data_IF_883991740605
#
_entry.id   IF_883991740605
#
_cell.length_a   1.000
_cell.length_b   1.000
_cell.length_c   1.000
_cell.angle_alpha   90.00
_cell.angle_beta   90.00
_cell.angle_gamma   90.00
#
_symmetry.space_group_name_H-M   'P 1'
#
loop_
_entity.id
_entity.type
_entity.pdbx_description
1 polymer ?
#
# COMPACT_ATOMS: atom_id res chain seq x y z
N UNK A 1 -6.24 -14.31 20.86
CA UNK A 1 -6.26 -14.72 19.31
C UNK A 1 -7.71 -13.31 19.07
N UNK A 2 -8.61 -13.27 19.64
CA UNK A 2 -9.48 -11.40 19.30
C UNK A 2 -8.52 -10.80 19.18
N UNK A 3 -7.81 -10.38 19.93
CA UNK A 3 -6.67 -9.17 19.93
C UNK A 3 -5.58 -8.94 19.10
N UNK A 4 -5.15 -10.18 18.53
CA UNK A 4 -4.41 -10.33 17.12
C UNK A 4 -4.84 -10.43 16.04
N UNK A 5 -6.27 -10.70 15.78
CA UNK A 5 -6.56 -10.70 14.83
C UNK A 5 -7.12 -8.72 14.53
N UNK A 6 -7.56 -8.40 16.05
CA UNK A 6 -8.02 -6.80 15.75
C UNK A 6 -6.08 -6.35 15.40
N UNK A 7 -5.16 -6.33 16.00
CA UNK A 7 -4.18 -6.13 15.67
C UNK A 7 -3.69 -6.13 14.07
N UNK A 8 -4.03 -7.48 13.54
CA UNK A 8 -3.79 -7.87 12.41
C UNK A 8 -4.98 -7.27 11.14
N UNK A 9 -6.06 -6.84 11.60
CA UNK A 9 -7.02 -5.84 11.01
C UNK A 9 -6.38 -4.35 10.81
N UNK A 10 -5.92 -3.81 11.79
CA UNK A 10 -5.00 -2.75 11.96
C UNK A 10 -3.61 -2.87 11.64
N UNK A 11 -3.14 -3.76 11.15
CA UNK A 11 -1.69 -3.41 10.62
C UNK A 11 -2.54 -3.83 8.66
N UNK A 12 -3.21 -4.38 8.49
CA UNK A 12 -3.87 -4.70 7.00
C UNK A 12 -4.58 -3.25 6.65
N UNK A 13 -4.79 -2.31 7.67
CA UNK A 13 -5.55 -0.72 7.27
C UNK A 13 -4.60 0.24 6.87
N UNK A 14 -2.64 -0.26 7.39
CA UNK A 14 -2.13 0.48 7.24
C UNK A 14 -1.22 0.38 6.13
N UNK A 15 -1.57 -0.59 5.12
CA UNK A 15 -0.59 -0.84 4.06
C UNK A 15 -1.59 -1.51 2.71
N UNK A 16 -3.02 -0.60 2.70
CA UNK A 16 -3.54 -0.01 1.32
C UNK A 16 -2.18 0.52 0.57
N UNK A 17 -1.33 -0.56 0.29
CA UNK A 17 -0.79 0.39 -1.42
C UNK A 17 -1.59 0.56 -2.57
N UNK A 18 -2.27 1.79 -2.45
CA UNK A 18 -2.79 2.02 -3.77
C UNK A 18 -2.13 1.92 -5.11
N UNK A 19 -2.94 0.59 -5.70
CA UNK A 19 -2.59 0.35 -7.03
C UNK A 19 -2.31 2.05 -8.02
N UNK A 20 -1.05 2.05 -8.79
CA UNK A 20 -1.92 3.07 -9.85
C UNK A 20 -2.79 3.32 -11.03
N UNK A 21 -3.80 4.25 -10.64
CA UNK A 21 -4.60 4.38 -11.55
C UNK A 21 -4.50 3.84 -13.30
N UNK A 22 -3.00 4.32 -13.45
CA UNK A 22 -2.32 4.00 -14.68
C UNK A 22 -1.18 3.41 -14.72
N UNK A 23 -0.99 1.99 -15.01
CA UNK A 23 -0.18 1.15 -15.56
C UNK A 23 -0.02 1.11 -16.64
N UNK A 24 1.38 1.42 -17.87
CA UNK A 24 1.30 0.77 -18.94
C UNK A 24 3.24 0.74 -18.81
N UNK A 25 3.24 -0.43 -19.46
CA UNK A 25 4.71 -1.64 -20.07
C UNK A 25 4.29 -1.73 -21.23
N UNK A 26 5.62 -1.35 -22.02
CA UNK A 26 5.38 -1.78 -23.62
C UNK A 26 6.10 -2.75 -23.39
N UNK A 27 5.21 -3.96 -23.81
CA UNK A 27 6.20 -5.77 -23.67
C UNK A 27 6.67 -6.15 -25.10
N UNK A 28 7.01 -4.91 -25.86
CA UNK A 28 7.51 -5.36 -27.17
C UNK A 28 9.16 -5.38 -27.25
N UNK A 29 9.46 -4.39 -26.33
CA UNK A 29 10.99 -4.26 -26.45
C UNK A 29 11.40 -4.26 -24.73
N UNK A 30 12.20 -5.18 -24.62
CA UNK A 30 12.87 -5.54 -23.24
C UNK A 30 14.06 -5.39 -22.69
N UNK A 31 15.06 -4.71 -22.05
CA UNK A 31 16.00 -4.36 -21.79
C UNK A 31 17.06 -5.04 -20.72
N UNK A 32 17.96 -6.28 -21.19
CA UNK A 32 18.51 -6.90 -19.88
C UNK A 32 18.60 -6.14 -18.80
N UNK A 33 18.63 -7.03 -17.84
CA UNK A 33 19.35 -6.25 -16.40
C UNK A 33 20.67 -6.15 -16.26
N UNK A 34 21.07 -4.91 -15.91
CA UNK A 34 22.67 -4.60 -15.78
C UNK A 34 22.92 -3.85 -17.17
N UNK A 35 22.25 -4.22 -18.10
CA UNK A 35 22.67 -3.08 -19.54
C UNK A 35 23.12 -2.10 -18.98
N UNK A 36 23.41 -1.07 -20.55
CA UNK A 36 23.89 0.18 -19.95
C UNK A 36 22.29 0.82 -19.83
N UNK A 37 21.12 0.49 -21.23
CA UNK A 37 19.96 1.28 -20.66
C UNK A 37 19.61 0.84 -18.99
N UNK A 38 19.33 -0.06 -18.35
CA UNK A 38 19.03 0.18 -17.10
C UNK A 38 19.95 0.49 -16.52
N UNK A 39 21.14 0.89 -16.80
CA UNK A 39 21.89 1.81 -15.92
C UNK A 39 21.37 3.31 -16.07
N UNK A 40 21.57 3.51 -17.06
CA UNK A 40 21.13 5.01 -17.29
C UNK A 40 19.41 5.51 -16.95
N UNK A 41 18.55 4.41 -16.86
CA UNK A 41 17.43 4.47 -16.25
C UNK A 41 17.53 5.10 -15.05
N UNK A 42 18.21 4.09 -14.13
CA UNK A 42 18.20 4.63 -12.65
C UNK A 42 19.10 6.26 -12.37
N UNK A 43 20.47 6.33 -13.38
CA UNK A 43 20.53 7.52 -13.23
C UNK A 43 19.72 9.02 -13.63
N UNK A 44 18.46 8.80 -14.45
CA UNK A 44 17.56 10.04 -14.72
C UNK A 44 16.68 9.40 -13.86
N UNK A 45 16.07 8.15 -13.36
CA UNK A 45 15.13 8.15 -12.40
C UNK A 45 15.68 8.68 -10.68
N UNK A 46 17.02 8.55 -10.33
CA UNK A 46 17.59 8.78 -9.17
C UNK A 46 16.95 10.22 -9.12
N UNK A 47 17.30 11.89 -9.46
CA UNK A 47 17.27 13.29 -9.09
C UNK A 47 15.45 13.50 -9.17
N UNK A 48 14.75 12.53 -9.66
CA UNK A 48 13.81 13.03 -10.14
C UNK A 48 12.78 13.31 -8.80
N UNK A 49 13.02 12.67 -7.54
CA UNK A 49 11.98 13.01 -6.58
C UNK A 49 12.36 14.51 -6.05
N UNK A 50 13.20 15.00 -6.15
CA UNK A 50 14.00 16.33 -5.67
C UNK A 50 13.56 17.44 -6.48
N UNK A 51 14.25 16.82 -8.25
CA UNK A 51 13.93 18.22 -9.17
C UNK A 51 12.39 18.65 -9.39
N UNK A 52 11.50 16.88 -9.38
CA UNK A 52 10.09 17.16 -9.80
C UNK A 52 9.45 17.66 -8.57
N UNK A 53 10.19 17.55 -7.22
CA UNK A 53 8.80 18.15 -6.23
C UNK A 53 9.45 19.88 -6.29
N UNK A 54 10.11 20.56 -6.81
CA UNK A 54 10.07 21.96 -6.34
C UNK A 54 9.42 22.14 -7.06
N UNK A 55 9.44 22.10 -8.55
CA UNK A 55 8.44 22.79 -9.45
C UNK A 55 7.02 21.64 -9.79
N UNK A 56 6.94 20.70 -9.61
CA UNK A 56 5.92 20.30 -10.06
C UNK A 56 5.96 19.50 -11.07
N UNK A 57 6.86 19.77 -11.64
CA UNK A 57 7.69 18.89 -13.21
C UNK A 57 8.87 18.77 -13.44
N UNK A 58 9.41 17.58 -14.34
CA UNK A 58 10.72 17.62 -14.57
C UNK A 58 10.63 16.82 -15.38
N UNK A 59 11.04 17.13 -16.73
CA UNK A 59 11.83 16.17 -17.91
C UNK A 59 13.35 16.09 -17.98
N UNK A 60 13.90 14.99 -18.27
CA UNK A 60 15.09 14.48 -18.38
C UNK A 60 15.36 13.37 -19.81
N UNK A 61 17.04 13.67 -19.69
CA UNK A 61 17.10 12.56 -20.63
C UNK A 61 18.77 12.25 -20.31
N UNK A 62 18.94 10.67 -20.15
CA UNK A 62 20.45 9.86 -19.85
C UNK A 62 20.79 8.83 -21.00
N UNK A 63 21.96 9.05 -21.04
CA UNK A 63 22.54 7.63 -22.19
C UNK A 63 22.71 8.52 -23.69
N UNK A 64 23.06 7.33 -24.55
CA UNK A 64 23.17 7.94 -25.91
C UNK A 64 22.89 7.12 -26.41
N UNK A 65 22.53 6.85 -27.93
CA UNK A 65 22.62 5.68 -29.03
C UNK A 65 21.04 4.36 -28.49
N UNK A 66 21.67 3.83 -28.69
CA UNK A 66 20.40 2.43 -28.59
C UNK A 66 20.47 2.48 -26.73
N UNK A 67 21.05 2.84 -25.87
CA UNK A 67 21.28 3.11 -24.65
C UNK A 67 20.64 4.57 -24.18
N UNK A 68 20.07 5.30 -24.67
CA UNK A 68 19.49 6.67 -24.66
C UNK A 68 18.17 6.56 -23.74
N UNK A 69 17.51 7.24 -22.53
CA UNK A 69 16.68 7.21 -21.79
C UNK A 69 15.58 8.34 -21.70
N UNK A 70 14.50 8.39 -22.41
CA UNK A 70 13.90 9.87 -21.82
C UNK A 70 12.79 9.60 -20.88
N UNK A 71 12.86 10.76 -20.28
CA UNK A 71 11.99 10.43 -19.27
C UNK A 71 11.22 11.98 -18.53
N UNK A 72 10.27 11.94 -18.10
CA UNK A 72 9.53 13.33 -17.32
C UNK A 72 8.74 12.57 -15.92
N UNK A 73 8.34 13.41 -14.99
CA UNK A 73 7.80 13.20 -13.34
C UNK A 73 6.91 14.47 -14.02
N UNK A 74 5.92 14.52 -13.40
CA UNK A 74 4.77 15.47 -13.25
C UNK A 74 3.68 15.34 -11.67
N UNK A 75 3.76 16.38 -11.14
CA UNK A 75 2.70 16.46 -10.05
C UNK A 75 1.40 16.74 -10.30
N UNK A 76 0.06 16.40 -9.82
CA UNK A 76 -1.26 17.18 -10.32
C UNK A 76 -1.09 18.57 -9.63
N UNK A 77 -1.72 19.34 -9.95
CA UNK A 77 -1.09 21.17 -9.96
C UNK A 77 -2.16 21.52 -8.43
N UNK A 78 -2.90 20.55 -7.91
CA UNK A 78 -3.56 20.60 -6.88
C UNK A 78 -2.98 20.04 -5.09
N UNK A 79 -1.83 18.97 -5.75
CA UNK A 79 -0.80 18.84 -4.54
C UNK A 79 0.11 20.04 -4.22
N UNK A 80 0.14 19.61 -2.60
CA UNK A 80 1.70 20.36 -1.78
C UNK A 80 2.79 19.78 -2.68
N UNK A 81 4.10 20.58 -2.44
CA UNK A 81 5.10 20.10 -2.98
C UNK A 81 5.74 18.32 -1.88
N UNK A 82 5.02 18.69 -0.98
CA UNK A 82 5.16 17.79 -0.18
C UNK A 82 4.87 16.34 0.03
N UNK A 83 3.36 15.92 -0.66
CA UNK A 83 2.27 15.16 -1.40
C UNK A 83 3.01 14.73 -3.04
N UNK A 84 3.30 15.56 -3.58
CA UNK A 84 4.18 15.53 -4.82
C UNK A 84 5.30 14.97 -4.59
N UNK A 85 6.41 15.19 -3.80
CA UNK A 85 7.46 14.66 -3.44
C UNK A 85 7.20 12.72 -3.07
N UNK A 86 6.13 12.75 -2.29
CA UNK A 86 6.34 11.26 -2.01
C UNK A 86 5.84 10.56 -2.28
N UNK A 87 4.87 10.93 -3.77
CA UNK A 87 4.07 10.24 -4.56
C UNK A 87 5.72 10.02 -5.86
N UNK A 88 6.20 11.07 -5.94
CA UNK A 88 7.59 10.82 -7.19
C UNK A 88 8.53 9.66 -6.57
N UNK A 89 8.66 9.62 -5.27
CA UNK A 89 9.59 8.89 -4.92
C UNK A 89 8.72 7.16 -4.67
N UNK A 90 7.60 7.23 -4.55
CA UNK A 90 6.43 5.73 -4.62
C UNK A 90 6.71 5.65 -5.95
N UNK A 91 6.20 6.31 -7.20
CA UNK A 91 6.14 5.65 -8.69
C UNK A 91 7.85 5.22 -9.05
N UNK A 92 8.89 5.74 -8.48
CA UNK A 92 9.81 6.17 -8.87
C UNK A 92 10.69 4.73 -8.83
N UNK A 93 10.10 3.96 -7.36
CA UNK A 93 9.88 2.07 -6.34
C UNK A 93 9.23 1.37 -7.64
N UNK A 94 7.85 2.04 -7.36
CA UNK A 94 6.95 0.93 -7.75
C UNK A 94 7.01 0.49 -9.52
N UNK A 95 7.85 1.25 -10.36
CA UNK A 95 7.60 1.30 -11.95
C UNK A 95 8.67 0.38 -12.34
N UNK A 96 10.11 -0.12 -11.05
CA UNK A 96 10.89 -0.88 -11.53
C UNK A 96 10.56 -2.52 -11.15
N UNK A 97 9.33 -2.55 -10.13
CA UNK A 97 8.69 -3.42 -9.38
C UNK A 97 7.42 -3.94 -10.64
N UNK A 98 6.60 -2.96 -10.88
CA UNK A 98 5.39 -3.32 -12.27
C UNK A 98 5.49 -3.44 -13.39
N UNK A 99 6.51 -2.64 -13.92
CA UNK A 99 7.02 -3.00 -15.31
C UNK A 99 8.26 -3.40 -15.64
N UNK A 100 8.75 -4.69 -15.13
CA UNK A 100 10.52 -5.08 -14.99
C UNK A 100 10.95 -5.31 -16.31
N UNK A 101 12.11 -4.41 -16.57
CA UNK A 101 12.52 -4.65 -17.44
C UNK A 101 12.74 -4.34 -19.03
N UNK A 102 10.84 -3.06 -18.84
CA UNK A 102 10.27 -2.57 -20.05
C UNK A 102 11.50 -1.58 -20.44
N UNK A 103 11.44 -1.39 -21.96
CA UNK A 103 12.06 -0.09 -22.12
C UNK A 103 11.19 1.69 -22.25
N UNK A 104 10.08 1.06 -22.24
CA UNK A 104 8.75 2.03 -22.28
C UNK A 104 8.00 1.86 -21.14
N UNK A 105 7.64 2.72 -20.18
CA UNK A 105 6.82 2.75 -18.74
C UNK A 105 6.26 3.91 -18.49
N UNK A 106 4.98 3.95 -17.90
CA UNK A 106 4.43 5.02 -17.57
C UNK A 106 3.55 4.26 -16.13
N UNK A 107 3.79 5.30 -15.14
CA UNK A 107 2.61 4.94 -13.41
C UNK A 107 1.84 6.21 -13.54
N UNK A 108 1.06 6.34 -13.03
CA UNK A 108 -0.08 7.29 -12.40
C UNK A 108 -1.15 6.82 -11.29
N UNK A 109 -0.64 7.87 -10.57
CA UNK A 109 -1.87 7.99 -9.74
C UNK A 109 -2.40 9.56 -9.40
N UNK A 110 -3.40 9.45 -8.51
CA UNK A 110 -3.76 10.42 -8.63
C UNK A 110 -2.87 11.98 -8.15
N UNK A 111 -1.84 11.69 -7.61
CA UNK A 111 -1.21 12.75 -7.29
C UNK A 111 -0.03 13.50 -8.22
N UNK A 112 0.34 12.25 -9.13
CA UNK A 112 1.39 12.68 -9.98
C UNK A 112 1.99 11.29 -10.74
N UNK A 113 2.46 11.80 -12.14
CA UNK A 113 2.61 10.73 -13.28
C UNK A 113 3.83 10.32 -13.53
N UNK A 114 4.92 9.56 -13.91
CA UNK A 114 6.29 9.20 -14.12
C UNK A 114 6.11 8.41 -15.55
N UNK A 115 6.32 8.68 -16.41
CA UNK A 115 7.30 7.88 -17.48
C UNK A 115 8.10 8.08 -17.84
N UNK A 116 9.03 6.79 -18.95
CA UNK A 116 10.04 6.77 -19.27
C UNK A 116 10.03 6.09 -20.89
N UNK A 117 11.03 6.78 -21.91
CA UNK A 117 11.05 5.77 -22.76
C UNK A 117 12.34 5.54 -23.35
N UNK A 118 12.47 4.87 -24.48
CA UNK A 118 13.81 4.83 -25.23
C UNK A 118 13.47 5.65 -26.32
N UNK A 119 12.28 6.46 -26.63
CA UNK A 119 12.40 7.45 -27.87
C UNK A 119 11.45 8.45 -27.17
N UNK A 120 11.89 9.67 -27.98
CA UNK A 120 11.68 10.86 -27.30
C UNK A 120 10.04 11.15 -27.26
N UNK A 121 9.43 10.71 -26.75
CA UNK A 121 8.04 11.40 -26.72
C UNK A 121 7.77 12.67 -26.31
N UNK A 122 8.56 13.53 -25.71
CA UNK A 122 8.40 14.92 -25.47
C UNK A 122 7.20 15.70 -26.36
N UNK A 123 6.75 16.59 -25.84
CA UNK A 123 5.45 16.83 -26.94
C UNK A 123 5.21 16.39 -28.27
N UNK A 124 4.98 15.43 -27.70
CA UNK A 124 3.94 14.22 -28.65
C UNK A 124 2.75 14.14 -28.19
N UNK A 125 1.65 13.84 -28.96
CA UNK A 125 0.51 13.90 -28.62
C UNK A 125 0.00 12.25 -28.42
N UNK A 126 -0.31 11.34 -27.35
CA UNK A 126 -0.89 10.25 -27.60
C UNK A 126 -2.43 10.51 -26.36
N UNK A 127 -3.11 10.04 -27.35
CA UNK A 127 -4.48 9.82 -27.06
C UNK A 127 -5.21 8.72 -26.60
N UNK A 128 -4.51 7.65 -25.89
CA UNK A 128 -4.51 6.56 -25.01
C UNK A 128 -5.50 7.17 -23.51
N UNK A 129 -6.56 6.46 -23.48
CA UNK A 129 -7.52 7.19 -22.21
C UNK A 129 -7.86 5.83 -21.65
N UNK A 130 -8.25 6.10 -20.34
CA UNK A 130 -8.62 5.20 -19.24
C UNK A 130 -9.95 5.83 -18.74
N UNK A 131 -11.21 5.19 -18.27
CA UNK A 131 -12.51 5.90 -17.92
C UNK A 131 -12.94 5.42 -16.94
N UNK A 132 -13.09 5.76 -16.12
CA UNK A 132 -13.43 5.59 -14.71
C UNK A 132 -14.84 6.74 -13.78
N UNK A 133 -16.13 6.10 -14.21
CA UNK A 133 -16.97 6.47 -14.10
C UNK A 133 -17.31 6.08 -12.31
N UNK A 134 -17.96 6.96 -11.76
CA UNK A 134 -18.33 6.93 -10.42
C UNK A 134 -19.63 6.11 -10.67
N UNK A 135 -19.52 4.78 -9.72
CA UNK A 135 -20.83 3.91 -10.01
C UNK A 135 -22.28 4.21 -9.54
N UNK A 136 -22.06 5.67 -8.83
CA UNK A 136 -23.57 5.92 -8.34
C UNK A 136 -23.68 7.51 -9.58
N UNK A 137 -25.22 7.21 -10.20
CA UNK A 137 -25.50 8.02 -10.69
C UNK A 137 -26.35 9.23 -9.99
N UNK A 138 -26.17 10.85 -10.51
CA UNK A 138 -26.92 12.02 -9.89
C UNK A 138 -28.53 11.53 -10.56
N UNK A 139 -28.94 11.77 -8.95
CA UNK A 139 -30.80 12.17 -9.01
C UNK A 139 -31.13 13.13 -9.64
N UNK A 140 -30.40 14.21 -10.14
CA UNK A 140 -31.07 15.64 -11.13
C UNK A 140 -31.22 14.74 -12.29
N UNK A 141 -32.17 15.87 -12.98
CA UNK A 141 -31.54 15.25 -14.57
C UNK A 141 -30.36 15.44 -15.07
N UNK A 142 -30.39 13.80 -16.49
CA UNK A 142 -28.42 13.43 -16.31
C UNK A 142 -28.49 14.34 -17.18
N UNK A 143 -29.33 14.70 -18.39
CA UNK A 143 -29.15 15.52 -19.73
C UNK A 143 -28.33 17.25 -19.31
N UNK A 144 -29.14 17.56 -18.30
CA UNK A 144 -28.83 18.81 -18.16
C UNK A 144 -27.39 18.90 -16.84
N UNK A 145 -27.35 17.73 -16.86
CA UNK A 145 -26.18 17.70 -15.59
C UNK A 145 -24.96 17.41 -16.80
N UNK A 146 -25.36 16.63 -17.76
CA UNK A 146 -24.07 16.29 -18.66
C UNK A 146 -23.51 17.58 -19.58
N UNK A 147 -24.73 18.27 -19.86
CA UNK A 147 -24.70 19.61 -20.29
C UNK A 147 -23.62 20.52 -19.56
N UNK A 148 -24.20 20.48 -18.29
CA UNK A 148 -22.89 21.50 -17.18
C UNK A 148 -21.98 20.99 -16.98
N UNK A 149 -21.36 19.66 -16.58
CA UNK A 149 -20.44 19.02 -16.64
C UNK A 149 -19.45 19.28 -17.97
N UNK A 150 -19.89 19.03 -18.81
CA UNK A 150 -19.61 19.40 -20.54
C UNK A 150 -18.67 21.19 -20.44
N UNK A 151 -19.78 22.01 -20.22
CA UNK A 151 -19.63 23.61 -20.32
C UNK A 151 -18.61 23.79 -19.16
N UNK A 152 -18.39 23.26 -17.98
CA UNK A 152 -17.54 23.25 -17.06
C UNK A 152 -15.95 23.07 -17.36
N UNK A 153 -15.77 21.74 -17.99
CA UNK A 153 -14.91 21.12 -18.73
C UNK A 153 -14.20 21.67 -19.67
N UNK A 154 -14.98 22.02 -20.80
CA UNK A 154 -14.36 23.35 -22.10
C UNK A 154 -13.80 24.40 -21.75
N UNK A 155 -14.22 25.25 -20.73
CA UNK A 155 -14.08 26.16 -19.98
C UNK A 155 -12.69 26.01 -18.98
N UNK A 156 -12.50 25.15 -18.66
CA UNK A 156 -11.63 24.09 -18.00
C UNK A 156 -10.40 24.56 -18.58
N UNK A 157 -10.99 24.00 -19.93
CA UNK A 157 -9.93 23.35 -20.51
C UNK A 157 -8.88 24.32 -21.20
N UNK A 158 -9.84 25.61 -21.94
CA UNK A 158 -9.54 26.85 -22.51
C UNK A 158 -8.16 27.22 -21.79
N UNK A 159 -8.97 27.77 -20.10
CA UNK A 159 -8.04 28.23 -19.00
C UNK A 159 -7.03 27.27 -19.01
N UNK A 160 -6.62 25.26 -18.49
CA UNK A 160 -5.33 25.44 -18.69
C UNK A 160 -4.54 25.57 -19.30
N UNK A 161 -4.93 25.14 -21.05
CA UNK A 161 -3.85 25.45 -21.99
C UNK A 161 -3.16 27.23 -22.00
N UNK A 162 -3.45 28.43 -21.05
CA UNK A 162 -3.27 29.32 -20.66
C UNK A 162 -2.21 29.63 -19.63
N UNK A 163 -1.61 27.98 -19.28
CA UNK A 163 -1.33 28.72 -18.21
C UNK A 163 0.18 27.64 -18.01
N UNK A 164 1.14 28.17 -17.68
CA UNK A 164 2.65 27.22 -17.75
C UNK A 164 2.52 26.06 -16.88
N UNK A 165 1.79 25.93 -16.02
CA UNK A 165 1.42 24.61 -15.09
C UNK A 165 0.47 23.60 -16.11
N UNK A 166 -0.23 24.06 -17.27
CA UNK A 166 -1.39 23.26 -18.01
C UNK A 166 -2.14 23.31 -17.25
N UNK A 167 -3.07 23.56 -16.05
CA UNK A 167 -3.72 22.62 -15.35
C UNK A 167 -4.50 23.73 -14.41
N UNK A 168 -6.14 23.05 -14.56
CA UNK A 168 -7.11 23.81 -14.16
C UNK A 168 -8.12 23.95 -13.34
N UNK A 169 -8.42 23.75 -12.20
CA UNK A 169 -9.95 23.89 -11.55
C UNK A 169 -10.42 24.54 -11.43
N UNK A 170 -11.92 24.14 -11.42
CA UNK A 170 -12.85 25.43 -11.05
C UNK A 170 -14.55 24.49 -10.30
N UNK A 171 -15.41 25.07 -10.34
CA UNK A 171 -16.97 24.66 -9.71
C UNK A 171 -18.28 25.48 -10.32
N UNK A 172 -19.10 24.82 -10.58
CA UNK A 172 -20.03 25.24 -10.99
C UNK A 172 -21.43 24.68 -10.08
N UNK A 173 -22.20 25.74 -10.06
CA UNK A 173 -23.99 25.42 -9.19
C UNK A 173 -24.48 24.51 -10.06
N UNK A 174 -25.36 23.01 -9.65
CA UNK A 174 -26.06 22.26 -10.65
C UNK A 174 -27.45 23.13 -10.26
N UNK A 175 -27.67 23.44 -8.96
CA UNK A 175 -29.34 23.63 -7.45
C UNK A 175 -28.03 24.14 -6.68
N UNK A 176 -29.32 24.49 -5.98
CA UNK A 176 -28.66 25.30 -4.66
C UNK A 176 -27.85 24.07 -3.54
N UNK A 177 -28.34 22.96 -3.69
CA UNK A 177 -27.30 22.36 -2.96
C UNK A 177 -26.98 21.52 -3.69
N UNK A 178 -26.43 21.51 -5.24
CA UNK A 178 -25.69 20.46 -5.64
C UNK A 178 -24.03 21.38 -6.50
N UNK A 179 -23.27 21.02 -6.44
CA UNK A 179 -22.25 22.31 -6.86
C UNK A 179 -21.51 20.63 -7.98
N UNK A 180 -20.87 20.93 -8.93
CA UNK A 180 -20.21 20.42 -9.83
C UNK A 180 -18.58 20.45 -9.90
N UNK A 181 -17.41 19.88 -9.18
CA UNK A 181 -16.41 21.02 -9.36
C UNK A 181 -15.42 19.83 -10.13
N UNK A 182 -14.64 20.32 -11.16
CA UNK A 182 -13.70 20.03 -11.98
C UNK A 182 -12.62 20.10 -11.84
N UNK A 183 -11.09 19.40 -12.24
CA UNK A 183 -10.14 19.24 -12.50
C UNK A 183 -9.64 18.87 -14.11
N UNK A 184 -8.93 19.43 -15.05
CA UNK A 184 -8.26 19.15 -16.06
C UNK A 184 -7.13 19.80 -15.90
N UNK A 185 -5.79 18.48 -16.54
CA UNK A 185 -4.54 18.81 -16.61
C UNK A 185 -3.76 18.12 -17.95
N UNK A 186 -2.76 18.66 -18.43
CA UNK A 186 -2.04 18.22 -19.37
C UNK A 186 -0.62 18.12 -18.97
N UNK A 187 0.26 17.14 -19.21
CA UNK A 187 1.74 17.48 -19.16
C UNK A 187 2.54 18.50 -20.02
N UNK A 188 3.38 19.34 -19.16
CA UNK A 188 4.04 20.28 -19.29
C UNK A 188 4.88 20.43 -20.34
N UNK A 189 4.90 19.16 -21.24
CA UNK A 189 6.03 19.08 -22.26
C UNK A 189 4.95 19.86 -23.81
N UNK A 190 4.05 19.56 -23.41
CA UNK A 190 2.47 19.43 -24.32
C UNK A 190 2.54 21.46 -24.75
N UNK A 191 2.44 21.40 -26.17
CA UNK A 191 2.02 22.85 -26.75
C UNK A 191 0.45 22.90 -25.82
N UNK A 192 0.07 24.68 -25.94
CA UNK A 192 -1.18 25.15 -25.94
C UNK A 192 -2.31 24.44 -26.47
N UNK A 193 -1.93 24.04 -27.74
CA UNK A 193 -2.88 23.77 -28.81
C UNK A 193 -3.04 22.07 -28.72
N UNK A 194 -1.70 21.19 -28.66
CA UNK A 194 -2.05 19.92 -28.52
C UNK A 194 -2.83 19.17 -26.74
N UNK A 195 -2.52 20.19 -26.13
CA UNK A 195 -3.37 20.42 -24.45
C UNK A 195 -4.73 20.16 -25.00
N UNK A 196 -5.19 21.43 -25.76
CA UNK A 196 -6.42 21.50 -25.48
C UNK A 196 -7.28 20.53 -26.56
N UNK A 197 -6.59 20.11 -27.63
CA UNK A 197 -6.38 18.65 -28.12
C UNK A 197 -7.05 17.15 -27.24
N UNK A 198 -6.04 16.87 -26.45
CA UNK A 198 -6.02 16.32 -25.51
C UNK A 198 -7.28 16.33 -24.43
N UNK A 199 -7.24 17.14 -23.80
CA UNK A 199 -8.68 17.60 -23.08
C UNK A 199 -9.91 17.39 -23.84
N UNK A 200 -10.38 18.10 -24.84
CA UNK A 200 -11.17 18.16 -25.53
C UNK A 200 -11.44 16.49 -26.05
N UNK A 201 -10.65 15.94 -26.54
CA UNK A 201 -10.89 14.36 -26.79
C UNK A 201 -11.49 13.35 -25.34
N UNK A 202 -10.99 13.90 -24.43
CA UNK A 202 -11.18 13.54 -23.26
C UNK A 202 -12.89 13.99 -22.09
N UNK A 203 -13.09 15.04 -22.78
CA UNK A 203 -14.30 15.49 -22.15
C UNK A 203 -15.40 14.80 -23.09
N UNK A 204 -15.17 14.71 -24.42
CA UNK A 204 -16.26 13.52 -25.23
C UNK A 204 -16.41 12.65 -25.28
N UNK A 205 -15.19 11.86 -24.45
CA UNK A 205 -15.68 10.79 -23.98
C UNK A 205 -16.43 10.29 -22.59
N UNK A 206 -16.84 11.31 -21.63
CA UNK A 206 -17.97 11.41 -20.55
C UNK A 206 -19.00 11.04 -20.96
N UNK A 207 -19.56 11.45 -21.96
CA UNK A 207 -21.14 10.61 -22.46
C UNK A 207 -21.24 9.39 -22.93
N UNK A 208 -20.13 9.05 -23.23
CA UNK A 208 -20.06 7.61 -24.13
C UNK A 208 -19.39 6.53 -22.67
N UNK A 209 -18.84 7.10 -21.53
CA UNK A 209 -18.39 6.24 -20.84
C UNK A 209 -19.03 6.72 -19.11
N UNK A 210 -19.80 7.64 -18.89
CA UNK A 210 -19.58 7.76 -17.93
C UNK A 210 -21.70 8.92 -17.62
N UNK A 211 -22.45 8.87 -18.59
CA UNK A 211 -23.50 9.60 -18.52
C UNK A 211 -24.08 9.32 -17.08
N UNK A 212 -24.52 10.59 -17.02
CA UNK A 212 -25.78 10.20 -15.30
C UNK A 212 -24.57 9.99 -14.33
N UNK A 213 -23.16 9.59 -14.48
CA UNK A 213 -22.51 9.52 -13.20
C UNK A 213 -22.14 10.55 -12.51
N UNK A 214 -22.02 10.49 -10.60
CA UNK A 214 -22.00 11.78 -9.95
C UNK A 214 -20.37 11.94 -10.08
N UNK A 215 -19.56 11.16 -10.72
CA UNK A 215 -18.32 12.16 -10.97
C UNK A 215 -17.61 10.67 -12.43
N UNK A 216 -16.27 11.24 -12.91
CA UNK A 216 -15.59 10.61 -13.99
C UNK A 216 -14.24 11.07 -13.29
N UNK A 217 -13.19 9.93 -13.73
CA UNK A 217 -12.07 10.19 -14.61
C UNK A 217 -11.72 9.93 -15.76
N UNK A 218 -11.38 10.41 -16.17
CA UNK A 218 -10.73 10.26 -18.05
C UNK A 218 -8.95 10.54 -17.56
N UNK A 219 -8.46 9.59 -18.31
CA UNK A 219 -6.67 9.94 -18.44
C UNK A 219 -5.90 9.52 -19.06
N UNK A 220 -5.04 9.51 -18.83
CA UNK A 220 -4.26 8.70 -20.13
C UNK A 220 -2.64 9.59 -19.54
N UNK A 221 -1.65 9.14 -20.40
CA UNK A 221 -0.63 10.08 -20.86
C UNK A 221 -0.09 11.20 -20.62
N UNK A 222 -1.06 12.00 -21.46
CA UNK A 222 -0.43 13.02 -21.76
C UNK A 222 -1.56 14.36 -21.14
N UNK A 223 -2.93 13.48 -20.77
CA UNK A 223 -3.79 15.03 -20.02
C UNK A 223 -4.66 14.03 -19.29
N UNK A 224 -5.83 14.47 -18.52
CA UNK A 224 -6.62 14.21 -17.83
C UNK A 224 -7.81 15.03 -17.12
N UNK A 225 -8.93 14.67 -17.11
CA UNK A 225 -10.07 15.17 -16.99
C UNK A 225 -10.88 14.50 -15.55
N UNK A 226 -11.09 15.49 -14.46
CA UNK A 226 -11.72 14.79 -13.81
C UNK A 226 -13.06 15.60 -13.25
N UNK A 227 -14.46 15.09 -12.57
CA UNK A 227 -15.08 16.18 -12.50
C UNK A 227 -15.96 14.80 -10.90
N UNK A 228 -16.59 15.33 -9.95
CA UNK A 228 -16.96 14.93 -8.81
C UNK A 228 -18.24 16.05 -8.25
N UNK A 229 -19.31 15.55 -7.50
CA UNK A 229 -20.32 16.79 -6.84
C UNK A 229 -19.87 17.01 -5.62
N UNK A 230 -18.43 16.24 -4.89
CA UNK A 230 -17.81 16.99 -3.90
C UNK A 230 -16.49 17.41 -3.98
N UNK A 231 -16.13 18.50 -3.10
CA UNK A 231 -14.46 18.77 -3.33
C UNK A 231 -13.85 17.60 -3.62
N UNK A 232 -12.37 17.42 -3.82
CA UNK A 232 -11.34 16.90 -4.31
C UNK A 232 -9.87 17.36 -4.62
N UNK A 233 -9.84 18.63 -4.58
CA UNK A 233 -8.85 19.81 -4.67
C UNK A 233 -8.83 20.68 -3.30
N UNK A 234 -8.26 21.55 -3.19
CA UNK A 234 -7.84 22.19 -2.21
C UNK A 234 -8.47 23.64 -2.60
N UNK A 235 -9.87 23.77 -2.08
CA UNK A 235 -10.19 25.19 -2.50
C UNK A 235 -9.62 26.53 -1.53
N UNK A 236 -9.09 26.77 -2.79
CA UNK A 236 -8.57 28.09 -1.92
C UNK A 236 -9.67 29.18 -2.40
N UNK A 237 -10.38 29.90 -1.06
CA UNK A 237 -11.14 30.89 -1.17
C UNK A 237 -10.87 32.38 -1.38
N UNK A 238 -9.59 32.39 -2.44
CA UNK A 238 -9.11 34.21 -2.82
C UNK A 238 -10.35 34.15 -3.38
N UNK A 239 -11.42 33.74 -4.19
CA UNK A 239 -12.14 34.20 -5.26
C UNK A 239 -14.06 34.30 -4.52
N UNK A 240 -14.43 34.36 -3.35
CA UNK A 240 -15.32 34.78 -2.64
C UNK A 240 -15.52 36.03 -2.25
N UNK A 241 -16.10 36.86 -2.87
CA UNK A 241 -16.20 38.48 -1.85
C UNK A 241 -17.97 38.00 -1.67
N UNK A 242 -18.33 37.28 -0.38
CA UNK A 242 -19.45 37.36 -0.28
C UNK A 242 -19.90 38.88 -0.12
N UNK A 243 -20.75 39.25 0.48
CA UNK A 243 -21.69 40.78 1.24
C UNK A 243 -20.98 40.28 2.57
N UNK A 244 -20.03 41.19 3.30
CA UNK A 244 -19.72 40.95 4.57
C UNK A 244 -21.18 41.24 5.79
N UNK A 245 -21.27 40.47 6.19
CA UNK A 245 -21.62 40.65 7.47
C UNK A 245 -20.83 39.87 9.03
N UNK A 246 -20.69 40.57 9.50
CA UNK A 246 -19.55 40.29 10.47
C UNK A 246 -20.46 39.27 11.54
N UNK A 247 -19.63 38.24 11.94
CA UNK A 247 -19.41 37.32 13.18
C UNK A 247 -18.60 36.30 12.86
N UNK A 248 -17.26 36.30 14.10
CA UNK A 248 -16.97 35.16 14.30
C UNK A 248 -16.11 34.12 13.52
N UNK A 249 -14.66 33.69 13.89
CA UNK A 249 -13.80 32.81 13.56
C UNK A 249 -14.25 31.92 14.40
N UNK A 250 -14.68 30.69 14.39
CA UNK A 250 -14.51 29.77 15.28
C UNK A 250 -13.46 28.87 14.27
N UNK A 251 -12.36 28.47 14.58
CA UNK A 251 -11.71 27.36 14.83
C UNK A 251 -12.48 26.44 15.03
N UNK A 252 -12.13 25.07 14.48
CA UNK A 252 -13.05 23.80 14.88
C UNK A 252 -12.29 23.55 16.06
N UNK A 253 -12.77 23.65 17.54
CA UNK A 253 -12.24 23.12 18.64
C UNK A 253 -13.23 21.95 18.42
N UNK A 254 -12.56 20.79 18.41
CA UNK A 254 -13.31 19.24 18.88
C UNK A 254 -13.25 19.38 20.17
N UNK A 255 -14.71 19.31 20.32
CA UNK A 255 -15.43 19.13 21.64
C UNK A 255 -14.90 18.59 22.73
N UNK A 256 -14.23 19.54 23.48
CA UNK A 256 -13.91 18.67 24.77
C UNK A 256 -14.34 17.36 25.15
N UNK A 257 -15.39 16.90 24.55
CA UNK A 257 -16.12 15.54 24.81
C UNK A 257 -15.51 14.44 23.89
N UNK A 258 -15.33 15.13 22.85
CA UNK A 258 -14.64 13.93 21.69
C UNK A 258 -13.07 13.58 22.27
N UNK A 259 -12.72 14.35 22.60
CA UNK A 259 -11.24 14.53 23.54
C UNK A 259 -11.06 13.53 24.81
N UNK A 260 -12.20 13.30 25.45
CA UNK A 260 -12.53 12.84 26.42
C UNK A 260 -12.59 11.36 25.90
N UNK A 261 -13.56 11.21 25.25
CA UNK A 261 -13.93 10.24 24.57
C UNK A 261 -12.57 8.91 24.22
N UNK A 262 -11.68 9.99 23.32
CA UNK A 262 -10.71 9.47 23.10
C UNK A 262 -9.67 8.77 23.98
N UNK A 263 -9.19 9.55 24.84
CA UNK A 263 -8.38 9.59 26.46
C UNK A 263 -9.39 8.12 27.01
N UNK A 264 -10.46 7.98 26.80
CA UNK A 264 -11.06 6.78 27.65
C UNK A 264 -10.63 5.65 27.05
N UNK A 265 -11.26 5.91 25.69
CA UNK A 265 -10.75 4.15 24.82
C UNK A 265 -9.35 3.92 24.57
N UNK A 266 -8.41 4.86 24.68
CA UNK A 266 -7.20 4.33 24.79
C UNK A 266 -6.65 4.24 26.37
N UNK A 267 -7.33 4.63 27.23
CA UNK A 267 -6.59 4.44 29.05
C UNK A 267 -7.60 2.72 28.83
N UNK A 268 -8.43 2.34 28.68
CA UNK A 268 -9.26 1.16 28.25
C UNK A 268 -8.30 0.13 27.71
N UNK A 269 -7.91 0.14 26.79
CA UNK A 269 -7.37 -0.79 26.05
C UNK A 269 -5.99 -0.70 26.48
N UNK A 270 -5.26 0.54 27.21
CA UNK A 270 -4.11 -0.35 27.54
C UNK A 270 -4.28 -0.75 28.88
N UNK A 271 -5.17 -0.71 29.97
CA UNK A 271 -5.10 -1.42 30.65
C UNK A 271 -5.82 -2.96 30.52
N UNK A 272 -6.47 -3.13 29.68
CA UNK A 272 -6.62 -4.30 29.35
C UNK A 272 -5.61 -5.52 28.61
N UNK A 273 -4.23 -4.79 28.11
CA UNK A 273 -3.21 -5.33 27.53
C UNK A 273 -2.19 -5.44 28.88
N UNK A 274 -2.10 -4.58 29.68
CA UNK A 274 -1.17 -4.99 30.81
C UNK A 274 -1.88 -5.90 31.46
N UNK A 275 -3.11 -5.79 32.25
CA UNK A 275 -3.96 -7.20 32.89
C UNK A 275 -3.53 -8.74 31.75
N UNK A 276 -3.14 -8.61 30.45
CA UNK A 276 -3.64 -10.10 29.87
C UNK A 276 -1.91 -10.10 29.58
N UNK A 277 -1.20 -9.17 30.23
CA UNK A 277 0.30 -9.56 30.28
C UNK A 277 0.59 -9.79 31.50
N UNK A 278 0.32 -9.21 32.39
CA UNK A 278 0.34 -9.93 33.93
C UNK A 278 -0.19 -11.48 34.15
N UNK A 279 -1.88 -11.93 33.49
CA UNK A 279 -2.12 -12.81 33.89
C UNK A 279 -1.30 -14.25 33.15
N UNK A 280 -0.59 -13.53 31.36
CA UNK A 280 0.26 -14.10 31.12
C UNK A 280 1.87 -15.03 31.90
N UNK A 281 1.91 -13.77 32.44
CA UNK A 281 3.35 -14.10 33.36
C UNK A 281 2.84 -14.54 34.85
N UNK A 282 1.68 -14.45 35.44
CA UNK A 282 0.95 -15.33 36.48
C UNK A 282 0.83 -17.03 36.05
N UNK A 283 0.77 -17.59 34.87
CA UNK A 283 0.35 -18.48 34.16
C UNK A 283 1.61 -19.49 34.18
N UNK A 284 2.58 -18.27 33.23
CA UNK A 284 3.83 -18.71 33.64
C UNK A 284 4.92 -18.99 34.38
N UNK A 285 4.48 -18.27 35.53
CA UNK A 285 5.24 -18.63 36.99
C UNK A 285 4.03 -19.53 37.72
N UNK A 286 3.16 -19.74 37.55
CA UNK A 286 2.45 -21.19 37.81
C UNK A 286 3.19 -22.29 37.38
N UNK A 287 2.92 -22.27 35.95
CA UNK A 287 3.39 -23.68 35.19
C UNK A 287 5.14 -23.74 35.56
N UNK A 288 5.53 -23.04 35.78
CA UNK A 288 7.27 -22.93 36.25
C UNK A 288 7.51 -23.68 38.00
N UNK A 289 6.08 -23.40 38.97
CA UNK A 289 6.55 -24.23 40.34
C UNK A 289 5.27 -25.27 40.14
N UNK A 290 4.82 -25.52 39.08
CA UNK A 290 4.13 -27.04 39.35
C UNK A 290 5.16 -27.88 38.82
N UNK A 291 6.04 -27.71 37.91
CA UNK A 291 6.97 -28.26 37.38
C UNK A 291 8.42 -28.45 38.43
N UNK A 292 8.23 -27.47 39.91
CA UNK A 292 9.09 -27.97 40.88
C UNK A 292 8.50 -29.40 41.57
N UNK A 293 7.34 -28.67 41.99
CA UNK A 293 6.63 -29.90 42.65
C UNK A 293 6.72 -31.40 42.09
N UNK A 294 6.55 -31.35 40.73
CA UNK A 294 6.67 -32.97 40.06
C UNK A 294 7.91 -33.43 40.06
N UNK A 295 8.97 -33.11 40.52
CA UNK A 295 10.41 -33.43 40.12
C UNK A 295 10.36 -34.17 41.72
N UNK A 296 10.13 -34.05 43.13
CA UNK A 296 10.22 -34.23 44.17
C UNK A 296 9.50 -35.99 44.21
N UNK A 297 8.30 -35.62 43.58
CA UNK A 297 7.24 -37.05 43.78
C UNK A 297 7.56 -38.58 42.93
N UNK A 298 8.23 -38.17 42.07
CA UNK A 298 8.57 -39.08 41.06
C UNK A 298 9.96 -39.63 41.53
N UNK A 299 10.78 -38.92 41.83
CA UNK A 299 12.06 -39.83 42.51
C UNK A 299 11.97 -40.48 43.52
N UNK A 300 10.94 -40.13 44.31
CA UNK A 300 10.37 -40.89 45.91
C UNK A 300 10.23 -42.29 45.33
N UNK A 301 8.98 -42.52 44.28
CA UNK A 301 8.63 -43.56 43.80
C UNK A 301 9.75 -44.43 42.97
N UNK A 302 10.62 -43.70 42.52
CA UNK A 302 11.62 -44.61 41.91
C UNK A 302 12.44 -45.05 42.45
N UNK A 303 13.24 -44.40 43.36
CA UNK A 303 13.65 -45.19 44.63
C UNK A 303 12.84 -45.95 45.68
N UNK A 304 11.60 -46.36 45.72
CA UNK A 304 10.99 -47.22 46.70
C UNK A 304 11.25 -48.56 45.84
N UNK A 305 11.00 -48.33 44.14
CA UNK A 305 11.14 -49.40 43.52
C UNK A 305 12.37 -50.03 43.18
N UNK A 306 13.55 -49.40 43.34
CA UNK A 306 14.31 -49.52 43.18
C UNK A 306 15.25 -50.70 44.17
N UNK A 307 14.88 -49.84 45.55
CA UNK A 307 14.69 -51.14 46.88
C UNK A 307 13.73 -52.17 46.84
N UNK A 308 12.63 -52.18 45.99
CA UNK A 308 11.86 -53.34 45.80
C UNK A 308 12.57 -54.59 44.84
N UNK A 309 12.87 -54.11 44.51
CA UNK A 309 14.08 -54.46 42.60
C UNK A 309 15.07 -55.54 43.62
N UNK A 310 16.08 -54.80 44.20
CA UNK A 310 17.17 -55.25 45.08
C UNK A 310 17.12 -56.29 45.78
N UNK A 311 15.74 -56.21 46.88
CA UNK A 311 15.00 -57.25 47.75
C UNK A 311 14.63 -58.42 46.72
N UNK A 312 14.14 -58.26 45.86
CA UNK A 312 13.84 -59.51 45.03
C UNK A 312 14.96 -59.99 44.27
N UNK A 313 15.93 -59.25 44.09
CA UNK A 313 17.73 -59.98 42.93
C UNK A 313 17.99 -60.81 44.71
N UNK A 314 18.43 -59.85 45.66
CA UNK A 314 18.79 -61.10 47.08
C UNK A 314 18.21 -62.08 47.44
N UNK A 315 16.79 -61.58 47.07
CA UNK A 315 15.82 -63.04 47.50
C UNK A 315 15.92 -64.45 46.63
N UNK A 316 15.89 -64.04 44.97
CA UNK A 316 16.75 -64.90 43.92
C UNK A 316 18.07 -65.49 44.37
N UNK A 317 18.94 -64.57 44.48
CA UNK A 317 20.66 -64.69 44.48
C UNK A 317 20.33 -66.16 46.25
N UNK A 318 19.56 -65.73 46.71
CA UNK A 318 19.53 -66.59 48.44
C UNK A 318 18.96 -67.87 47.58
N UNK A 319 17.62 -68.06 46.75
CA UNK A 319 17.56 -69.14 46.28
C UNK A 319 18.18 -70.14 45.66
N UNK A 320 18.62 -69.09 44.70
CA UNK A 320 19.87 -70.08 43.55
C UNK A 320 20.85 -70.26 44.47
N UNK A 321 21.75 -69.80 45.53
CA UNK A 321 22.80 -70.33 46.35
C UNK A 321 22.47 -71.73 47.59
N UNK A 322 20.75 -71.74 47.76
CA UNK A 322 20.28 -72.81 48.11
C UNK A 322 20.08 -73.84 47.37
N UNK A 323 19.67 -73.40 45.87
CA UNK A 323 19.47 -74.74 45.15
C UNK A 323 20.68 -75.58 44.65
N UNK A 324 22.03 -74.95 44.72
CA UNK A 324 23.21 -75.51 44.35
C UNK A 324 24.21 -75.55 45.49
N UNK A 325 23.10 -75.89 47.03
CA UNK A 325 23.97 -76.36 48.32
C UNK A 325 23.27 -77.62 48.65
N UNK A 326 22.18 -78.46 47.23
CA UNK A 326 21.75 -79.47 47.85
C UNK A 326 22.73 -80.48 46.82
N UNK A 327 23.72 -81.39 47.38
CA UNK A 327 24.47 -82.43 46.45
C UNK A 327 24.75 -82.43 45.16
N UNK A 328 25.54 -82.30 44.28
CA UNK A 328 27.05 -83.81 44.65
C UNK A 328 26.05 -85.13 44.94
N UNK A 329 26.13 -85.91 44.06
CA UNK A 329 26.40 -87.66 43.66
C UNK A 329 26.38 -87.89 42.33
N UNK A 330 27.72 -88.07 42.32
CA UNK A 330 28.36 -89.05 41.03
C UNK A 330 27.69 -88.93 39.59
N UNK A 331 28.52 -88.78 38.21
CA UNK A 331 30.04 -89.74 38.18
C UNK A 331 30.35 -89.87 36.79
N UNK A 332 31.98 -89.34 36.66
CA UNK A 332 32.69 -90.08 35.32
C UNK A 332 32.14 -89.50 33.99
N UNK A 333 33.30 -88.96 33.58
CA UNK A 333 34.03 -89.19 32.37
C UNK A 333 33.12 -88.77 30.61
N UNK A 334 34.33 -87.59 30.58
CA UNK A 334 35.54 -87.73 29.31
C UNK A 334 34.72 -86.95 28.05
N UNK A 335 36.07 -86.20 27.59
CA UNK A 335 36.22 -86.14 26.48
C UNK A 335 35.22 -85.03 25.49
N UNK A 336 36.25 -84.08 25.33
CA UNK A 336 36.81 -83.89 24.25
C UNK A 336 35.84 -83.69 22.75
N UNK A 337 36.13 -82.95 21.56
CA UNK A 337 36.88 -81.57 21.30
C UNK A 337 36.40 -81.22 20.12
N UNK A 338 37.26 -80.24 19.62
CA UNK A 338 36.94 -79.53 18.23
C UNK A 338 35.41 -78.57 17.28
N UNK A 339 35.91 -77.37 17.73
CA UNK A 339 36.43 -76.48 16.16
C UNK A 339 36.25 -77.29 15.29
N UNK A 340 35.13 -76.88 14.70
CA UNK A 340 35.37 -75.77 12.91
C UNK A 340 34.18 -75.86 12.77
#
# INVERSE_FOLDING_TARGET
MFFVLLACLFLDFTLVRSHPVLQFCDTTNNYTSGSNFGKNLRQLLSPLPARGSATGFYQGTAGSGADRVYGLVQCSGDVSPDVCRSCINRTTTEIAILCPNQREAALRYDECLLRYADWRFFSQLNLLKLSFPNPANVSANPVAFGKMVGDLLTNLSGAAATQSSLFATGMTGFSDTLKIYGLVQCTQDMSDGDCRTCLQNYIAQIPVCCNGSQGAQVLGLNCGVRYEIHPFYQISQRNYTPPINTSGSEGNNMSKAVLAIIIVAIVGVVLILAAGIIVWILKRKQASRRRADGIDGEDIRKAEVLLFLRKLIITEADRTSKRYGMGIFSSSDDVSNLQN
#
